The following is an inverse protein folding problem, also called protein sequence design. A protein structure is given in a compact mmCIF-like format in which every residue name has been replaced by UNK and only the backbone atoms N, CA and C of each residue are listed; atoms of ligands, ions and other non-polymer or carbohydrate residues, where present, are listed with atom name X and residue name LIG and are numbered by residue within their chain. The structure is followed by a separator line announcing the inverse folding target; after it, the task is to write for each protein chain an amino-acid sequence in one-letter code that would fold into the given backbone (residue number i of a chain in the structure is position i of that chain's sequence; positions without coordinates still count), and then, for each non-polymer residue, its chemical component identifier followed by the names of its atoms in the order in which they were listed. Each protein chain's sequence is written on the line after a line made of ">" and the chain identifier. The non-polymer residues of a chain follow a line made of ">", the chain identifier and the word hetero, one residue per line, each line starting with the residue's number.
data_IF_177653131974
#
_entry.id   IF_177653131974
#
_cell.length_a   1.000
_cell.length_b   1.000
_cell.length_c   1.000
_cell.angle_alpha   90.00
_cell.angle_beta   90.00
_cell.angle_gamma   90.00
#
_symmetry.space_group_name_H-M   'P 1'
#
loop_
_entity.id
_entity.type
_entity.pdbx_description
1 polymer ?
#
# COMPACT_ATOMS: atom_id res chain seq x y z
N UNK A 1 -26.95 2.80 -33.36
CA UNK A 1 -25.28 2.49 -32.93
C UNK A 1 -25.65 1.62 -31.57
N UNK A 2 -24.98 1.02 -31.47
CA UNK A 2 -24.77 -0.34 -30.38
C UNK A 2 -24.61 0.78 -29.19
N UNK A 3 -25.03 0.23 -28.22
CA UNK A 3 -25.07 1.24 -26.84
C UNK A 3 -23.56 1.86 -25.93
N UNK A 4 -23.04 0.28 -26.52
CA UNK A 4 -21.64 0.54 -25.73
C UNK A 4 -20.68 1.53 -26.57
N UNK A 5 -20.83 1.94 -27.79
CA UNK A 5 -20.08 2.93 -28.77
C UNK A 5 -20.20 4.06 -28.19
N UNK A 6 -21.97 4.28 -27.85
CA UNK A 6 -22.11 5.25 -27.48
C UNK A 6 -21.92 5.93 -26.04
N UNK A 7 -21.84 4.76 -25.40
CA UNK A 7 -20.97 5.38 -23.35
C UNK A 7 -19.70 5.45 -23.65
N UNK A 8 -18.87 4.40 -24.34
CA UNK A 8 -17.28 4.50 -24.42
C UNK A 8 -17.25 6.32 -25.17
N UNK A 9 -17.48 6.66 -26.25
CA UNK A 9 -17.98 7.71 -26.97
C UNK A 9 -17.73 9.60 -25.86
N UNK A 10 -18.66 9.01 -24.69
CA UNK A 10 -19.35 9.54 -23.52
C UNK A 10 -18.05 9.66 -22.68
N UNK A 11 -17.36 8.64 -22.24
CA UNK A 11 -16.41 8.64 -21.57
C UNK A 11 -14.72 8.92 -22.07
N UNK A 12 -14.58 8.68 -22.96
CA UNK A 12 -13.57 9.60 -24.32
C UNK A 12 -13.58 10.96 -24.11
N UNK A 13 -14.94 11.86 -24.10
CA UNK A 13 -15.20 13.27 -24.20
C UNK A 13 -14.77 13.67 -22.87
N UNK A 14 -14.86 13.00 -21.70
CA UNK A 14 -15.04 13.19 -20.33
C UNK A 14 -13.78 13.26 -19.96
N UNK A 15 -12.71 12.18 -20.36
CA UNK A 15 -11.41 12.28 -20.44
C UNK A 15 -10.80 13.44 -21.28
N UNK A 16 -10.86 13.51 -22.25
CA UNK A 16 -9.99 14.46 -23.54
C UNK A 16 -10.81 15.03 -24.09
N UNK A 17 -11.67 16.48 -23.70
CA UNK A 17 -12.57 17.51 -24.41
C UNK A 17 -11.63 17.69 -25.56
N UNK A 18 -10.67 17.36 -26.25
CA UNK A 18 -10.57 17.88 -27.49
C UNK A 18 -10.92 16.43 -28.40
N UNK A 19 -11.72 15.36 -27.74
CA UNK A 19 -12.68 14.74 -28.84
C UNK A 19 -13.80 15.05 -29.43
N UNK A 20 -14.15 14.41 -30.24
CA UNK A 20 -15.95 14.64 -30.85
C UNK A 20 -16.86 14.80 -30.22
N UNK A 21 -17.67 15.92 -29.67
CA UNK A 21 -18.79 15.57 -28.38
C UNK A 21 -19.79 14.79 -29.08
N UNK A 22 -20.13 13.77 -28.25
CA UNK A 22 -21.37 12.59 -28.31
C UNK A 22 -22.26 13.23 -28.68
N UNK A 23 -22.91 12.60 -30.07
CA UNK A 23 -23.74 12.50 -30.35
C UNK A 23 -25.08 12.84 -29.58
N UNK A 24 -26.23 13.90 -28.85
CA UNK A 24 -27.18 14.42 -28.88
C UNK A 24 -27.00 14.53 -27.58
N UNK A 25 -25.15 14.84 -27.21
CA UNK A 25 -25.36 15.75 -25.98
C UNK A 25 -24.99 17.02 -26.06
N UNK A 26 -25.14 17.59 -24.92
CA UNK A 26 -24.90 19.37 -24.80
C UNK A 26 -23.65 19.79 -24.51
N UNK A 27 -22.54 20.32 -25.02
CA UNK A 27 -21.06 20.50 -24.48
C UNK A 27 -21.38 21.21 -23.22
N UNK A 28 -21.91 21.93 -23.02
CA UNK A 28 -22.30 22.60 -21.60
C UNK A 28 -22.38 21.52 -20.36
N UNK A 29 -23.29 20.31 -20.62
CA UNK A 29 -23.82 19.34 -19.54
C UNK A 29 -22.65 18.34 -19.77
N UNK A 30 -21.78 18.01 -20.42
CA UNK A 30 -20.35 17.60 -21.14
C UNK A 30 -19.71 18.27 -20.07
N UNK A 31 -19.58 19.57 -19.98
CA UNK A 31 -18.91 20.01 -18.74
C UNK A 31 -18.65 19.78 -17.30
N UNK A 32 -20.28 19.68 -17.10
CA UNK A 32 -20.42 20.00 -15.72
C UNK A 32 -20.27 18.72 -15.03
N UNK A 33 -20.33 17.63 -16.20
CA UNK A 33 -19.89 15.75 -15.91
C UNK A 33 -18.70 15.48 -15.74
N UNK A 34 -18.26 16.46 -16.59
CA UNK A 34 -16.37 16.26 -16.41
C UNK A 34 -15.51 16.62 -15.23
N UNK A 35 -15.88 17.95 -15.17
CA UNK A 35 -15.59 18.43 -13.93
C UNK A 35 -16.21 17.73 -12.75
N UNK A 36 -16.96 16.82 -12.79
CA UNK A 36 -17.89 16.19 -11.75
C UNK A 36 -17.05 15.29 -11.11
N UNK A 37 -16.88 14.65 -12.31
CA UNK A 37 -15.70 13.44 -12.42
C UNK A 37 -14.64 13.58 -11.97
N UNK A 38 -13.72 14.24 -12.54
CA UNK A 38 -12.48 14.88 -12.42
C UNK A 38 -12.23 15.21 -10.74
N UNK A 39 -13.07 16.42 -10.24
CA UNK A 39 -13.07 16.64 -8.86
C UNK A 39 -13.25 15.73 -7.74
N UNK A 40 -14.17 14.84 -8.43
CA UNK A 40 -14.38 13.42 -7.44
C UNK A 40 -13.03 12.75 -7.16
N UNK A 41 -12.44 12.00 -8.44
CA UNK A 41 -11.04 11.88 -8.60
C UNK A 41 -10.01 12.43 -7.42
N UNK A 42 -10.14 13.83 -7.58
CA UNK A 42 -8.82 14.97 -7.11
C UNK A 42 -8.88 14.59 -5.73
N UNK A 43 -10.42 14.93 -5.66
CA UNK A 43 -11.18 14.88 -3.86
C UNK A 43 -10.24 13.16 -3.22
N UNK A 44 -10.66 12.04 -4.09
CA UNK A 44 -10.11 10.82 -3.47
C UNK A 44 -8.50 10.63 -3.43
N UNK A 45 -8.07 11.17 -4.82
CA UNK A 45 -6.51 10.73 -4.28
C UNK A 45 -6.01 11.90 -3.96
N UNK A 46 -6.07 13.29 -3.22
CA UNK A 46 -5.98 14.32 -2.31
C UNK A 46 -6.00 13.55 -1.13
N UNK A 47 -7.35 12.52 -0.54
CA UNK A 47 -7.29 12.26 0.71
C UNK A 47 -6.88 11.27 0.64
N UNK A 48 -6.30 10.65 0.13
CA UNK A 48 -5.61 9.10 0.29
C UNK A 48 -3.83 9.31 0.42
N UNK A 49 -3.43 10.45 -0.43
CA UNK A 49 -2.37 10.48 -0.28
C UNK A 49 -1.53 11.78 0.15
N UNK A 50 -2.23 12.55 1.64
CA UNK A 50 -2.58 13.80 2.01
C UNK A 50 -0.71 14.36 2.06
N UNK A 51 0.17 13.82 2.36
CA UNK A 51 1.92 13.93 2.49
C UNK A 51 2.44 14.04 1.25
N UNK A 52 2.08 13.04 0.49
CA UNK A 52 2.71 13.06 -1.43
C UNK A 52 1.76 14.64 -1.51
N UNK A 53 0.71 14.44 -1.42
CA UNK A 53 -0.04 15.75 -2.53
C UNK A 53 0.59 17.41 -1.34
N UNK A 54 1.23 17.27 -0.12
CA UNK A 54 1.53 18.24 0.02
C UNK A 54 3.21 18.97 -0.04
N UNK A 55 3.60 17.82 -1.31
CA UNK A 55 4.71 17.91 -1.45
C UNK A 55 4.92 18.64 -2.77
N UNK A 56 3.78 18.77 -3.34
CA UNK A 56 3.13 19.78 -5.00
C UNK A 56 3.03 21.08 -5.09
N UNK A 57 2.77 22.09 -5.37
CA UNK A 57 1.98 23.17 -5.60
C UNK A 57 0.31 22.44 -6.35
N UNK A 58 -0.21 23.19 -6.03
CA UNK A 58 -1.71 23.14 -6.62
C UNK A 58 -1.62 22.93 -7.91
N UNK A 59 -1.08 23.65 -8.66
CA UNK A 59 -0.84 23.48 -10.57
C UNK A 59 0.04 22.15 -10.77
N UNK A 60 0.33 21.77 -9.94
CA UNK A 60 1.26 20.64 -10.18
C UNK A 60 0.86 19.64 -10.08
N UNK A 61 -0.17 19.63 -9.13
CA UNK A 61 -0.84 18.38 -8.30
C UNK A 61 -1.61 18.33 -9.57
N UNK A 62 -3.02 19.67 -9.57
CA UNK A 62 -3.81 18.95 -10.98
C UNK A 62 -3.46 18.27 -11.83
N UNK A 63 -2.01 18.93 -12.37
CA UNK A 63 -1.46 18.72 -13.65
C UNK A 63 -1.43 16.88 -13.55
N UNK A 64 -0.57 16.18 -12.91
CA UNK A 64 -0.58 15.26 -12.29
C UNK A 64 -1.95 14.30 -12.26
N UNK A 65 -2.84 14.65 -11.46
CA UNK A 65 -4.06 13.81 -11.32
C UNK A 65 -5.07 14.62 -12.60
N UNK A 66 -4.84 15.28 -13.58
CA UNK A 66 -5.38 15.17 -14.93
C UNK A 66 -4.82 14.25 -15.71
N UNK A 67 -3.28 14.10 -15.22
CA UNK A 67 -2.89 13.12 -16.70
C UNK A 67 -3.19 11.19 -15.98
N UNK A 68 -3.55 11.26 -14.80
CA UNK A 68 -4.08 9.95 -14.18
C UNK A 68 -5.23 10.02 -15.00
N UNK A 69 -6.26 10.89 -14.30
CA UNK A 69 -7.91 10.75 -15.29
C UNK A 69 -7.64 10.54 -16.67
N UNK A 70 -6.66 11.20 -17.57
CA UNK A 70 -6.80 11.12 -18.85
C UNK A 70 -6.21 9.64 -19.79
N UNK A 71 -5.00 9.31 -19.10
CA UNK A 71 -4.08 8.33 -19.29
C UNK A 71 -4.73 6.50 -18.57
N UNK A 72 -5.47 6.78 -17.24
CA UNK A 72 -5.62 5.94 -16.51
C UNK A 72 -7.17 5.03 -16.50
N UNK A 73 -7.76 4.00 -17.00
CA UNK A 73 -9.31 3.44 -17.04
C UNK A 73 -9.61 3.04 -15.98
N UNK A 74 -9.66 4.09 -14.82
CA UNK A 74 -10.41 3.04 -13.65
C UNK A 74 -11.59 2.28 -13.78
N UNK A 75 -11.52 1.12 -13.67
CA UNK A 75 -12.78 0.59 -13.53
C UNK A 75 -13.70 0.10 -12.76
N UNK A 76 -13.50 1.40 -11.09
CA UNK A 76 -14.12 1.09 -10.07
C UNK A 76 -14.53 2.38 -8.96
N UNK A 77 -15.75 2.44 -8.95
CA UNK A 77 -15.91 4.01 -8.07
C UNK A 77 -15.70 3.85 -6.71
N UNK A 78 -15.24 2.91 -6.45
CA UNK A 78 -14.42 2.62 -5.02
C UNK A 78 -13.52 3.25 -4.32
N UNK A 79 -13.62 4.20 -3.07
CA UNK A 79 -12.39 5.04 -2.86
C UNK A 79 -10.68 4.14 -2.54
N UNK A 80 -10.93 3.23 -2.24
CA UNK A 80 -9.46 2.75 -1.87
C UNK A 80 -8.72 1.60 -3.15
N UNK A 81 -9.66 1.42 -4.48
CA UNK A 81 -9.56 0.86 -5.58
C UNK A 81 -9.22 1.97 -6.52
N UNK A 82 -9.56 3.01 -6.54
CA UNK A 82 -8.90 4.64 -6.80
C UNK A 82 -7.71 4.62 -6.16
N UNK A 83 -7.48 4.55 -5.29
CA UNK A 83 -6.06 5.19 -4.84
C UNK A 83 -5.30 3.89 -5.03
N UNK A 84 -5.57 2.92 -5.00
CA UNK A 84 -4.54 1.21 -5.63
C UNK A 84 -4.26 2.13 -7.02
N UNK A 85 -5.29 2.14 -8.20
CA UNK A 85 -4.79 2.69 -9.25
C UNK A 85 -3.99 3.92 -9.94
N UNK A 86 -4.05 4.97 -8.62
CA UNK A 86 -3.45 6.21 -8.73
C UNK A 86 -1.96 5.45 -8.37
N UNK A 87 -1.83 4.29 -7.69
CA UNK A 87 -0.42 3.83 -7.20
C UNK A 87 -0.18 2.85 -8.75
N UNK A 88 -0.72 2.20 -9.25
CA UNK A 88 -0.60 1.73 -10.07
C UNK A 88 -0.06 2.57 -11.61
N UNK A 89 -0.93 3.58 -11.75
CA UNK A 89 -0.49 4.13 -12.44
C UNK A 89 0.96 5.61 -12.59
N UNK A 90 1.77 5.63 -11.05
CA UNK A 90 2.53 6.41 -11.29
C UNK A 90 3.66 5.05 -11.42
N UNK A 91 3.51 4.00 -11.32
CA UNK A 91 4.27 2.53 -11.33
C UNK A 91 5.18 2.17 -12.53
N UNK A 92 3.05 2.12 -13.69
CA UNK A 92 4.01 1.75 -14.79
C UNK A 92 3.17 2.18 -16.18
N UNK A 93 2.68 3.64 -16.11
CA UNK A 93 2.03 4.59 -17.15
C UNK A 93 2.57 5.85 -16.71
N UNK A 94 3.05 6.57 -15.51
CA UNK A 94 3.55 8.19 -15.52
C UNK A 94 4.99 8.04 -15.78
N UNK A 95 5.37 9.26 -16.76
CA UNK A 95 6.52 9.37 -16.53
C UNK A 95 7.20 10.75 -15.70
N UNK A 96 7.97 10.43 -14.87
CA UNK A 96 8.44 11.46 -14.03
C UNK A 96 9.07 12.31 -14.67
N UNK A 97 8.68 13.58 -13.77
CA UNK A 97 9.63 14.74 -14.85
C UNK A 97 10.23 15.25 -13.66
N UNK A 98 11.21 16.30 -13.64
CA UNK A 98 11.90 17.41 -12.57
C UNK A 98 11.24 18.21 -11.78
N UNK A 99 9.76 17.96 -11.60
CA UNK A 99 9.28 18.17 -10.72
C UNK A 99 8.39 17.49 -9.61
N UNK A 100 8.29 16.10 -9.66
CA UNK A 100 8.42 14.74 -9.17
C UNK A 100 9.26 14.48 -8.08
N UNK A 101 8.84 14.31 -6.67
CA UNK A 101 9.59 13.66 -6.15
C UNK A 101 10.12 12.20 -6.09
N UNK A 102 11.67 12.57 -6.50
CA UNK A 102 12.17 10.88 -6.57
C UNK A 102 11.65 9.38 -6.12
N UNK A 103 11.33 10.08 -4.64
CA UNK A 103 10.61 8.52 -3.92
C UNK A 103 9.07 9.00 -3.96
N UNK A 104 7.98 9.46 -5.33
CA UNK A 104 6.99 9.22 -5.52
C UNK A 104 6.37 8.35 -5.49
N UNK A 105 6.63 7.10 -5.81
CA UNK A 105 6.15 5.69 -5.74
C UNK A 105 6.22 4.92 -4.58
N UNK A 106 7.28 5.34 -4.25
CA UNK A 106 7.68 4.49 -2.56
C UNK A 106 6.62 4.84 -1.78
N UNK A 107 6.44 6.72 -1.80
CA UNK A 107 5.72 7.34 -0.93
C UNK A 107 4.43 7.07 -0.77
N UNK A 108 3.80 7.29 -2.56
CA UNK A 108 2.37 6.93 -2.65
C UNK A 108 2.34 4.88 -2.04
N UNK A 109 3.06 4.18 -2.98
CA UNK A 109 2.79 2.78 -1.83
C UNK A 109 2.83 2.79 -0.56
N UNK A 110 3.23 3.50 0.33
CA UNK A 110 3.41 3.80 1.45
C UNK A 110 1.88 4.10 2.37
N UNK A 111 1.62 5.64 2.03
CA UNK A 111 0.26 5.67 2.30
C UNK A 111 -0.48 4.93 1.97
N UNK A 112 -1.04 4.49 0.74
CA UNK A 112 -1.80 3.38 -0.21
C UNK A 112 -1.92 2.72 1.11
N UNK A 113 -0.33 2.03 1.83
CA UNK A 113 -0.45 0.28 2.11
C UNK A 113 -1.66 1.20 4.11
N UNK A 114 -1.54 2.33 4.63
CA UNK A 114 -2.38 2.62 5.46
C UNK A 114 -3.29 2.63 5.26
N UNK A 115 -4.85 2.75 4.31
CA UNK A 115 -5.76 2.23 3.98
C UNK A 115 -5.95 0.93 3.54
N UNK A 116 -5.01 0.36 3.39
CA UNK A 116 -5.06 -1.30 2.99
C UNK A 116 -5.29 -1.94 3.98
N UNK A 117 -4.22 -1.43 5.20
CA UNK A 117 -4.94 -2.25 6.48
C UNK A 117 -5.63 -1.75 7.10
N UNK A 118 -5.97 -0.45 7.34
CA UNK A 118 -6.57 -0.06 7.82
C UNK A 118 -8.34 -0.39 7.09
N UNK A 119 -8.79 -0.74 6.41
CA UNK A 119 -9.85 -1.70 5.75
C UNK A 119 -9.41 -3.38 6.05
N UNK A 120 -8.52 -3.66 6.13
CA UNK A 120 -8.39 -5.02 5.84
C UNK A 120 -9.28 -5.89 7.06
N UNK A 121 -10.06 -7.32 6.64
CA UNK A 121 -10.68 -7.50 6.81
C UNK A 121 -9.99 -8.96 7.87
N UNK A 122 -10.62 -9.11 9.26
CA UNK A 122 -10.31 -9.83 10.06
C UNK A 122 -10.52 -11.73 9.74
N UNK A 123 -9.39 -12.48 9.66
CA UNK A 123 -9.50 -13.61 9.07
C UNK A 123 -9.98 -14.43 10.28
N UNK A 124 -10.93 -15.36 10.33
CA UNK A 124 -12.02 -15.89 11.27
C UNK A 124 -10.70 -16.91 12.21
N UNK A 125 -10.07 -17.41 10.94
CA UNK A 125 -8.67 -18.36 11.30
C UNK A 125 -8.20 -17.63 11.88
N UNK A 126 -7.53 -16.80 12.07
CA UNK A 126 -6.02 -16.03 12.51
C UNK A 126 -6.76 -15.76 13.98
N UNK A 127 -6.49 -16.26 14.98
CA UNK A 127 -6.21 -16.08 16.53
C UNK A 127 -5.63 -15.82 17.06
N UNK A 128 -5.29 -14.95 18.35
CA UNK A 128 -4.78 -14.88 18.97
C UNK A 128 -3.67 -15.96 20.11
N UNK A 129 -2.32 -15.65 20.04
CA UNK A 129 -1.90 -17.10 20.66
C UNK A 129 -1.97 -16.85 22.19
N UNK A 130 -2.49 -17.69 22.59
CA UNK A 130 -2.81 -17.98 24.54
C UNK A 130 -1.73 -19.18 24.99
N UNK A 131 -1.16 -19.53 23.89
CA UNK A 131 -0.01 -20.76 24.35
C UNK A 131 1.27 -20.57 23.91
N UNK A 132 2.22 -21.74 24.36
CA UNK A 132 3.18 -21.35 23.40
C UNK A 132 3.65 -20.97 21.94
N UNK A 133 4.22 -20.50 21.61
CA UNK A 133 4.93 -20.50 19.92
C UNK A 133 4.99 -21.28 19.54
N UNK A 134 5.48 -22.47 20.18
CA UNK A 134 6.35 -23.52 19.50
C UNK A 134 4.89 -24.72 19.21
N UNK A 135 3.90 -24.40 19.81
CA UNK A 135 2.83 -25.41 19.98
C UNK A 135 2.24 -25.07 18.87
N UNK A 136 1.82 -23.67 18.06
CA UNK A 136 0.65 -23.28 17.38
C UNK A 136 1.63 -23.19 15.59
N UNK A 137 0.60 -23.42 14.85
CA UNK A 137 0.62 -23.08 13.31
C UNK A 137 0.43 -21.04 13.68
N UNK A 138 1.92 -20.54 13.04
CA UNK A 138 1.87 -19.55 13.09
C UNK A 138 1.68 -19.15 11.44
N UNK A 139 0.51 -17.48 12.03
CA UNK A 139 0.62 -16.98 10.54
C UNK A 139 0.91 -15.75 10.44
N UNK A 140 1.13 -14.39 9.44
CA UNK A 140 1.06 -13.39 9.40
C UNK A 140 -0.69 -12.71 9.54
N UNK A 141 -1.12 -12.19 10.10
CA UNK A 141 -2.11 -11.10 10.49
C UNK A 141 -2.87 -10.65 9.00
N UNK A 142 -3.57 -11.02 8.81
CA UNK A 142 -4.24 -10.71 7.14
C UNK A 142 -4.22 -9.20 7.43
N UNK A 143 -4.62 -8.35 8.80
CA UNK A 143 -4.29 -7.23 8.79
C UNK A 143 -3.27 -6.98 9.51
N UNK A 144 -1.95 -6.94 9.01
CA UNK A 144 -0.70 -6.95 8.98
C UNK A 144 -0.32 -6.88 7.42
N UNK A 145 0.63 -6.14 7.05
CA UNK A 145 1.58 -5.99 5.86
C UNK A 145 3.42 -6.03 6.14
N UNK A 146 4.19 -6.25 5.44
CA UNK A 146 5.22 -6.28 5.71
C UNK A 146 6.22 -5.37 4.43
N UNK A 147 6.76 -4.23 4.42
CA UNK A 147 6.70 -3.32 3.77
C UNK A 147 8.59 -2.99 3.72
N UNK A 148 9.07 -2.49 2.67
CA UNK A 148 10.33 -2.33 2.41
C UNK A 148 11.00 -0.88 1.21
N UNK A 149 11.24 -0.11 1.71
CA UNK A 149 11.50 0.90 0.82
C UNK A 149 12.95 1.28 1.07
N UNK A 150 13.59 1.76 -0.18
CA UNK A 150 14.68 2.44 -0.09
C UNK A 150 14.69 3.86 0.13
N UNK A 151 14.14 4.85 0.21
CA UNK A 151 13.88 6.21 0.66
C UNK A 151 13.28 6.04 2.17
N UNK A 152 13.55 7.02 3.29
CA UNK A 152 12.94 7.35 4.09
C UNK A 152 11.76 7.73 4.29
N UNK A 153 10.65 7.31 3.87
CA UNK A 153 9.59 7.58 3.37
C UNK A 153 8.76 8.44 4.83
N UNK A 154 8.87 7.46 5.67
CA UNK A 154 7.99 7.52 7.36
C UNK A 154 8.47 9.03 7.34
N UNK A 155 9.69 9.42 7.17
CA UNK A 155 9.78 10.93 7.83
C UNK A 155 9.68 12.14 6.47
N UNK A 156 9.61 11.80 5.14
CA UNK A 156 8.86 12.98 3.99
C UNK A 156 8.05 13.55 4.63
N UNK A 157 8.27 14.84 4.66
CA UNK A 157 6.94 16.03 4.72
C UNK A 157 7.38 17.19 4.08
N UNK A 158 6.91 18.16 4.05
CA UNK A 158 7.11 19.62 3.61
C UNK A 158 9.00 20.01 3.11
N UNK A 159 9.66 19.64 4.79
CA UNK A 159 10.56 20.31 5.25
C UNK A 159 11.65 19.55 5.23
N UNK A 160 11.11 17.95 4.97
CA UNK A 160 12.08 16.72 4.61
C UNK A 160 11.45 15.80 3.90
N UNK A 161 12.59 16.30 2.35
CA UNK A 161 12.45 15.26 1.32
C UNK A 161 14.03 14.81 0.99
N UNK A 162 14.04 13.57 0.53
CA UNK A 162 15.40 12.58 0.74
C UNK A 162 15.73 12.83 -0.93
N UNK A 163 16.64 13.21 -1.07
CA UNK A 163 16.87 13.41 -2.71
C UNK A 163 17.62 11.93 -3.18
N UNK A 164 18.05 11.54 -1.99
CA UNK A 164 19.29 9.84 -2.21
C UNK A 164 18.86 9.21 -1.70
N UNK A 165 18.37 7.41 -1.94
CA UNK A 165 17.80 6.58 -1.04
C UNK A 165 19.04 6.43 0.41
N UNK A 166 18.16 5.58 1.22
CA UNK A 166 19.32 5.33 2.31
C UNK A 166 19.74 4.47 2.33
N UNK A 167 21.35 4.10 3.17
CA UNK A 167 22.31 2.75 2.44
C UNK A 167 21.73 1.75 2.64
N UNK A 168 20.62 1.50 3.51
CA UNK A 168 20.38 0.08 3.42
C UNK A 168 18.87 -0.15 3.48
N UNK A 169 17.79 -0.68 2.96
CA UNK A 169 16.57 -0.61 2.86
C UNK A 169 15.70 -0.14 4.46
N UNK A 170 14.55 0.71 4.53
CA UNK A 170 13.97 0.65 5.22
C UNK A 170 12.74 -0.01 5.88
N UNK A 171 12.86 -1.15 6.20
CA UNK A 171 11.87 -1.76 6.15
C UNK A 171 10.71 -2.05 7.73
N UNK A 172 9.55 -2.01 7.52
CA UNK A 172 8.60 -1.99 7.91
C UNK A 172 7.26 -3.41 8.37
N UNK A 173 6.65 -3.28 9.19
CA UNK A 173 5.31 -4.05 9.44
C UNK A 173 4.32 -3.07 9.39
N UNK A 174 3.53 -2.68 9.14
CA UNK A 174 1.85 -2.37 9.02
C UNK A 174 0.92 -3.11 9.63
N UNK A 175 0.62 -2.64 10.65
CA UNK A 175 -0.49 -3.58 11.29
C UNK A 175 -2.15 -2.98 11.92
N UNK A 176 -2.83 -3.49 12.09
CA UNK A 176 -3.91 -2.47 12.78
C UNK A 176 -3.72 -3.14 14.41
N UNK A 177 -3.89 -2.46 15.32
CA UNK A 177 -3.69 -2.82 16.06
C UNK A 177 -5.58 -3.42 17.10
N UNK A 178 -5.51 -3.91 18.04
CA UNK A 178 -6.94 -3.82 18.64
C UNK A 178 -7.81 -2.85 19.70
N UNK A 179 -7.33 -1.65 18.77
CA UNK A 179 -7.89 -0.56 19.21
C UNK A 179 -8.57 -0.07 17.65
N UNK A 180 -8.25 -0.73 16.64
CA UNK A 180 -8.18 -0.40 15.54
C UNK A 180 -7.67 0.56 14.67
N UNK A 181 -6.63 0.95 15.13
CA UNK A 181 -5.66 1.82 15.08
C UNK A 181 -4.29 1.30 14.14
N UNK A 182 -4.22 1.68 12.66
CA UNK A 182 -3.17 1.48 12.06
C UNK A 182 -1.58 1.85 12.67
N UNK A 183 -0.75 1.01 12.75
CA UNK A 183 0.27 1.52 13.35
C UNK A 183 1.87 0.87 12.56
N UNK A 184 2.40 1.60 12.24
CA UNK A 184 3.72 1.52 11.42
C UNK A 184 5.42 1.04 12.71
N UNK A 185 5.65 0.32 12.47
CA UNK A 185 5.95 -0.63 13.37
C UNK A 185 7.58 -0.83 12.33
N UNK A 186 8.73 0.17 12.67
CA UNK A 186 10.02 -0.03 12.07
C UNK A 186 10.61 -1.64 12.45
N UNK A 187 11.13 -2.29 11.53
CA UNK A 187 11.88 -3.38 11.27
C UNK A 187 12.80 -3.79 11.70
N UNK A 188 13.74 -3.89 12.33
CA UNK A 188 15.31 -5.13 11.98
C UNK A 188 14.97 -5.72 11.20
N UNK A 189 16.61 -6.24 10.37
CA UNK A 189 16.57 -6.82 9.67
C UNK A 189 15.95 -8.45 9.76
N UNK A 190 16.24 -8.92 10.45
CA UNK A 190 15.66 -10.00 11.37
C UNK A 190 14.37 -10.63 11.79
N UNK A 191 13.29 -9.35 12.06
CA UNK A 191 12.21 -9.13 12.26
C UNK A 191 11.67 -9.37 10.80
N UNK A 192 12.12 -8.70 9.82
CA UNK A 192 11.71 -8.10 8.17
C UNK A 192 11.95 -9.45 7.46
N UNK A 193 12.60 -10.75 7.81
CA UNK A 193 12.98 -11.71 7.22
C UNK A 193 11.52 -12.33 7.67
N UNK A 194 11.68 -12.69 8.82
CA UNK A 194 11.08 -13.60 9.57
C UNK A 194 9.54 -13.63 9.18
N UNK A 195 9.03 -11.79 9.14
CA UNK A 195 7.69 -11.42 8.73
C UNK A 195 7.47 -12.22 7.40
N UNK A 196 8.47 -11.70 6.67
CA UNK A 196 8.54 -11.63 5.02
C UNK A 196 8.21 -13.29 4.59
N UNK A 197 8.86 -14.00 5.46
CA UNK A 197 8.88 -15.42 4.95
C UNK A 197 7.85 -16.00 5.82
N UNK A 198 7.03 -15.52 6.80
CA UNK A 198 5.20 -15.93 7.10
C UNK A 198 4.06 -15.28 5.90
N UNK A 199 4.69 -13.89 5.73
CA UNK A 199 3.77 -13.56 4.75
C UNK A 199 3.63 -14.36 3.32
N UNK A 200 4.87 -15.48 2.60
CA UNK A 200 4.23 -16.30 1.87
C UNK A 200 3.46 -17.58 1.99
N UNK A 201 3.52 -18.13 3.11
CA UNK A 201 2.76 -19.52 3.57
C UNK A 201 1.66 -19.29 4.56
N UNK A 202 0.67 -19.24 3.99
CA UNK A 202 -0.62 -19.92 5.02
C UNK A 202 -0.26 -19.94 6.40
N UNK A 203 0.75 -20.98 6.65
CA UNK A 203 1.02 -21.45 7.95
C UNK A 203 2.37 -21.61 8.47
N UNK A 204 2.88 -21.79 9.01
CA UNK A 204 4.28 -22.15 9.47
C UNK A 204 4.41 -22.65 10.91
N UNK A 205 4.92 -23.85 11.08
CA UNK A 205 5.39 -23.88 12.73
C UNK A 205 6.72 -23.36 12.94
N UNK A 206 6.59 -23.08 14.31
CA UNK A 206 8.19 -22.63 14.77
C UNK A 206 9.47 -23.86 14.52
N UNK A 207 9.09 -24.96 14.51
CA UNK A 207 10.55 -26.13 13.83
C UNK A 207 10.86 -25.66 12.70
N UNK A 208 9.99 -25.32 11.75
CA UNK A 208 10.36 -24.97 10.59
C UNK A 208 10.58 -23.62 10.14
N UNK A 209 10.37 -22.74 10.85
CA UNK A 209 10.95 -21.13 10.84
C UNK A 209 12.65 -21.40 11.61
N UNK A 210 12.28 -22.09 12.54
CA UNK A 210 13.77 -21.96 12.90
C UNK A 210 14.69 -22.92 12.22
N UNK A 211 14.19 -23.99 11.59
CA UNK A 211 14.98 -24.90 10.39
C UNK A 211 15.74 -23.85 9.37
N UNK A 212 14.41 -22.87 8.84
CA UNK A 212 14.66 -21.93 7.68
C UNK A 212 15.82 -21.10 8.05
N UNK A 213 15.74 -20.22 9.58
CA UNK A 213 16.50 -19.53 10.18
C UNK A 213 17.90 -20.07 10.17
N UNK A 214 18.42 -21.23 10.21
CA UNK A 214 19.35 -21.64 10.29
C UNK A 214 20.42 -22.05 9.59
N UNK A 215 19.52 -22.58 8.53
CA UNK A 215 20.38 -22.29 6.97
C UNK A 215 20.01 -21.21 6.22
N UNK A 216 19.87 -20.19 6.66
CA UNK A 216 20.03 -18.66 5.67
C UNK A 216 20.83 -17.72 6.91
N UNK A 217 20.89 -18.38 8.48
CA UNK A 217 22.14 -17.48 8.57
C UNK A 217 23.38 -18.13 9.89
N UNK A 218 23.63 -19.00 9.02
CA UNK A 218 24.46 -20.55 9.49
C UNK A 218 25.64 -19.85 10.70
N UNK A 219 25.98 -18.58 10.44
CA UNK A 219 26.94 -18.15 11.15
C UNK A 219 26.55 -17.58 12.90
N UNK A 220 25.09 -17.14 13.12
CA UNK A 220 24.72 -17.13 14.24
C UNK A 220 24.30 -18.07 15.33
N UNK A 221 24.64 -18.13 17.10
CA UNK A 221 24.55 -19.33 17.18
C UNK A 221 23.05 -19.83 17.35
N UNK A 222 22.35 -21.14 17.33
CA UNK A 222 21.53 -22.16 17.46
C UNK A 222 20.66 -21.52 18.70
N UNK A 223 21.02 -21.23 20.00
CA UNK A 223 20.76 -20.88 21.05
C UNK A 223 19.75 -19.54 20.79
N UNK A 224 20.61 -18.64 20.57
CA UNK A 224 20.75 -17.27 19.98
C UNK A 224 19.29 -16.96 19.00
N UNK A 225 19.44 -17.70 17.71
CA UNK A 225 18.83 -17.86 17.02
C UNK A 225 16.90 -18.34 17.61
N UNK A 226 17.28 -19.06 18.44
CA UNK A 226 16.03 -20.22 18.80
C UNK A 226 15.29 -19.38 19.89
N UNK A 227 15.73 -18.84 21.03
CA UNK A 227 15.41 -18.05 21.81
C UNK A 227 15.04 -16.71 21.31
N UNK A 228 15.89 -15.65 20.68
CA UNK A 228 15.59 -14.43 19.56
C UNK A 228 14.42 -14.52 19.21
N UNK A 229 14.34 -15.74 18.31
CA UNK A 229 12.98 -15.91 17.50
C UNK A 229 11.72 -16.24 17.95
N UNK A 230 11.64 -16.73 19.19
CA UNK A 230 10.77 -17.07 19.80
C UNK A 230 10.59 -15.89 20.97
N UNK A 231 11.05 -14.66 21.21
CA UNK A 231 10.40 -13.50 21.75
C UNK A 231 9.89 -12.51 21.04
N UNK A 232 10.66 -12.33 20.16
CA UNK A 232 10.52 -11.69 19.10
C UNK A 232 8.92 -12.23 18.17
N UNK A 233 8.56 -12.99 18.13
CA UNK A 233 7.47 -13.49 17.75
C UNK A 233 6.45 -13.85 18.82
N UNK A 234 6.29 -13.63 19.87
CA UNK A 234 5.81 -13.15 21.53
C UNK A 234 5.31 -11.34 21.26
N UNK A 235 6.23 -10.45 20.98
CA UNK A 235 5.99 -9.28 21.10
C UNK A 235 5.25 -9.18 20.12
N UNK A 236 5.42 -9.78 19.05
CA UNK A 236 4.71 -9.21 17.53
C UNK A 236 3.64 -10.28 18.07
N UNK A 237 2.82 -11.57 18.11
CA UNK A 237 2.04 -11.86 18.68
C UNK A 237 0.88 -10.91 19.45
N UNK A 238 1.43 -10.61 20.77
CA UNK A 238 1.30 -9.60 21.48
C UNK A 238 0.52 -7.72 21.07
N UNK A 239 0.87 -8.21 20.10
CA UNK A 239 0.45 -7.04 18.77
C UNK A 239 -0.64 -7.14 18.05
N UNK A 240 -0.56 -8.29 17.42
CA UNK A 240 -1.63 -9.01 16.92
C UNK A 240 -1.05 -8.99 15.50
N UNK A 241 0.02 -8.71 15.53
CA UNK A 241 0.89 -9.02 13.71
C UNK A 241 0.44 -10.72 13.20
N UNK A 242 1.28 -11.14 14.37
CA UNK A 242 1.66 -12.73 14.46
C UNK A 242 0.45 -13.17 14.82
N UNK A 243 -0.74 -14.46 14.50
CA UNK A 243 -1.19 -15.32 14.72
C UNK A 243 -1.32 -16.34 14.98
N UNK A 244 -2.36 -17.17 15.41
CA UNK A 244 -2.42 -18.62 15.45
C UNK A 244 -3.15 -18.96 13.88
N UNK A 245 -3.09 -19.86 13.39
CA UNK A 245 -4.03 -20.41 12.13
C UNK A 245 -4.22 -21.49 12.54
N UNK A 246 -5.77 -21.46 12.65
CA UNK A 246 -6.51 -22.62 12.83
C UNK A 246 -7.48 -23.31 11.56
N UNK A 247 -6.40 -24.38 11.38
CA UNK A 247 -7.11 -25.60 10.56
C UNK A 247 -7.97 -26.06 10.55
#
# INVERSE_FOLDING_TARGET
>A
MKFDVIQQSFIDYIKQPSRPLPKGTEARRMKIYRDLFFNNINGFVTSAFPVLHSLYSEEDWLTLIQDFFVTHDCQTPIFIEIAHEFVIFLQSEYQLTDRDPVFIIELAHYEYMELVVAVAKDNPLHQDIKGPIAQVALCLSDTAKVLQYSFDVQRVSEDYRPDTPTESPQQFCLYRDGQEVVIFLQLNPLTAQVLGYLSQHETVSFDHLLTWLKQTYPQMADDVLTQGCGQMLADLAAKGVVKQYLA
#
